data_IF_042495344054
#
_entry.id   IF_042495344054
#
_cell.length_a   1.000
_cell.length_b   1.000
_cell.length_c   1.000
_cell.angle_alpha   90.00
_cell.angle_beta   90.00
_cell.angle_gamma   90.00
#
_symmetry.space_group_name_H-M   'P 1'
#
loop_
_entity.id
_entity.type
_entity.pdbx_description
1 polymer ?
#
# COMPACT_ATOMS: atom_id res chain seq x y z
N UNK A 1 1.57 9.87 2.25
CA UNK A 1 2.44 8.71 2.57
C UNK A 1 2.96 8.35 1.13
N UNK A 2 3.25 8.50 0.15
CA UNK A 2 3.97 7.99 -1.26
C UNK A 2 4.99 8.79 -0.51
N UNK A 3 5.54 9.79 -0.22
CA UNK A 3 6.79 10.22 -0.32
C UNK A 3 7.96 9.20 0.84
N UNK A 4 7.08 8.75 1.81
CA UNK A 4 7.55 8.30 2.92
C UNK A 4 7.87 6.82 2.87
N UNK A 5 6.78 6.11 1.66
CA UNK A 5 7.04 4.96 1.29
C UNK A 5 7.91 4.80 -0.20
N UNK A 6 7.95 5.47 -0.96
CA UNK A 6 8.57 5.13 -2.32
C UNK A 6 9.59 6.79 -2.52
N UNK A 7 10.80 6.27 -3.09
CA UNK A 7 11.44 7.40 -3.89
C UNK A 7 10.86 7.70 -5.04
N UNK A 8 10.97 8.80 -5.48
CA UNK A 8 10.60 9.62 -6.78
C UNK A 8 11.59 8.56 -7.86
N UNK A 9 10.77 8.56 -9.51
CA UNK A 9 11.28 7.72 -10.29
C UNK A 9 12.68 8.28 -10.32
N UNK A 10 13.22 7.46 -10.92
CA UNK A 10 15.13 8.20 -11.26
C UNK A 10 14.88 9.33 -12.73
N UNK A 11 13.82 8.97 -13.52
CA UNK A 11 13.78 9.65 -14.46
C UNK A 11 13.12 11.47 -14.44
N UNK A 12 12.26 11.40 -13.34
CA UNK A 12 12.00 12.73 -12.26
C UNK A 12 12.65 13.27 -12.09
N UNK A 13 13.50 12.78 -11.09
CA UNK A 13 15.14 13.11 -10.47
C UNK A 13 15.71 13.64 -11.02
N UNK A 14 16.14 12.84 -12.54
CA UNK A 14 17.01 13.62 -13.35
C UNK A 14 16.71 14.90 -14.14
N UNK A 15 15.72 14.81 -14.65
CA UNK A 15 14.44 16.15 -15.22
C UNK A 15 15.07 17.45 -14.16
N UNK A 16 14.49 17.19 -13.03
CA UNK A 16 14.70 17.90 -11.91
C UNK A 16 16.29 18.82 -11.70
N UNK A 17 17.36 17.52 -12.05
CA UNK A 17 18.56 17.97 -12.00
C UNK A 17 19.32 19.07 -12.92
N UNK A 18 18.47 18.35 -14.10
CA UNK A 18 19.11 19.31 -15.54
C UNK A 18 17.92 20.20 -15.99
N UNK A 19 17.32 21.05 -15.20
CA UNK A 19 16.38 21.80 -15.18
C UNK A 19 15.52 21.55 -16.31
N UNK A 20 15.30 20.78 -16.55
CA UNK A 20 14.18 20.04 -17.72
C UNK A 20 12.42 20.19 -17.00
N UNK A 21 12.17 21.14 -17.90
CA UNK A 21 10.89 22.17 -17.08
C UNK A 21 9.29 21.10 -18.41
N UNK A 22 10.28 20.43 -18.68
CA UNK A 22 9.48 20.07 -19.96
C UNK A 22 9.12 18.46 -19.65
N UNK A 23 9.44 18.07 -18.86
CA UNK A 23 9.17 16.59 -18.19
C UNK A 23 7.73 16.19 -17.87
N UNK A 24 7.02 15.42 -18.50
CA UNK A 24 5.61 15.33 -18.15
C UNK A 24 5.67 13.61 -17.24
N UNK A 25 6.74 13.29 -17.42
CA UNK A 25 6.50 11.83 -16.58
C UNK A 25 6.17 11.97 -14.59
N UNK A 26 6.01 10.64 -14.60
CA UNK A 26 5.35 10.39 -13.18
C UNK A 26 6.51 10.87 -12.14
N UNK A 27 5.89 11.36 -11.64
CA UNK A 27 7.06 11.58 -9.96
C UNK A 27 7.26 10.69 -9.21
N UNK A 28 6.04 9.60 -8.73
CA UNK A 28 5.95 8.42 -8.34
C UNK A 28 4.96 7.59 -9.40
N UNK A 29 5.28 6.40 -9.81
CA UNK A 29 5.21 5.81 -10.36
C UNK A 29 5.12 4.11 -10.23
N UNK A 30 3.88 3.00 -9.85
CA UNK A 30 3.74 2.20 -10.00
C UNK A 30 3.98 0.95 -10.35
N UNK A 31 4.20 -0.26 -10.54
CA UNK A 31 4.45 -1.46 -11.18
C UNK A 31 3.03 -1.85 -11.41
N UNK A 32 2.33 -2.17 -12.53
CA UNK A 32 0.86 -2.67 -12.82
C UNK A 32 0.84 -4.16 -11.91
N UNK A 33 -0.07 -4.47 -10.93
CA UNK A 33 0.01 -6.06 -10.92
C UNK A 33 -0.12 -6.77 -11.84
N UNK A 34 0.46 -8.30 -11.68
CA UNK A 34 0.32 -9.47 -12.12
C UNK A 34 0.65 -9.39 -13.50
N UNK A 35 1.99 -8.42 -14.19
CA UNK A 35 2.70 -8.32 -14.94
C UNK A 35 3.79 -9.31 -15.04
N UNK A 36 3.72 -10.12 -15.91
CA UNK A 36 4.63 -11.82 -16.48
C UNK A 36 6.17 -11.08 -16.98
N UNK A 37 7.06 -12.08 -16.92
CA UNK A 37 8.14 -11.39 -16.80
C UNK A 37 9.05 -11.03 -18.49
N UNK A 38 7.81 -10.93 -19.37
CA UNK A 38 7.92 -10.30 -20.59
C UNK A 38 7.60 -8.75 -20.55
N UNK A 39 6.73 -8.77 -19.92
CA UNK A 39 5.92 -7.58 -19.71
C UNK A 39 6.82 -6.37 -18.61
N UNK A 40 7.49 -7.38 -17.40
CA UNK A 40 8.24 -6.55 -17.00
C UNK A 40 9.53 -5.82 -17.39
N UNK A 41 10.09 -6.68 -18.59
CA UNK A 41 11.37 -6.55 -19.36
C UNK A 41 11.22 -5.32 -20.52
N UNK A 42 9.89 -4.74 -20.49
CA UNK A 42 9.57 -4.10 -21.54
C UNK A 42 10.12 -2.75 -21.05
N UNK A 43 10.92 -1.91 -21.75
CA UNK A 43 11.67 -0.91 -21.78
C UNK A 43 10.70 0.66 -21.12
N UNK A 44 9.50 0.81 -21.25
CA UNK A 44 8.53 0.82 -20.60
C UNK A 44 8.59 0.90 -19.34
N UNK A 45 8.46 -0.58 -18.94
CA UNK A 45 8.61 -1.01 -17.50
C UNK A 45 9.78 -0.93 -16.84
N UNK A 46 10.97 -0.02 -17.25
CA UNK A 46 12.10 -0.62 -17.31
C UNK A 46 12.12 0.56 -15.82
N UNK A 47 13.42 -0.12 -14.89
CA UNK A 47 13.62 0.32 -13.28
C UNK A 47 13.69 1.92 -12.77
N UNK A 48 13.75 2.53 -14.12
CA UNK A 48 14.51 4.32 -13.83
C UNK A 48 12.63 4.80 -13.74
N UNK A 49 11.74 4.01 -14.65
CA UNK A 49 9.92 5.06 -14.87
C UNK A 49 9.12 4.29 -13.03
N UNK A 50 9.93 3.62 -12.55
CA UNK A 50 9.45 3.09 -11.15
C UNK A 50 9.58 3.61 -10.17
N UNK A 51 9.45 3.45 -8.68
CA UNK A 51 9.66 4.12 -7.79
C UNK A 51 9.53 2.85 -6.67
N UNK A 52 11.15 3.20 -5.94
CA UNK A 52 11.11 2.02 -5.09
C UNK A 52 10.47 1.85 -3.67
N UNK A 53 10.66 1.10 -3.12
CA UNK A 53 10.57 1.32 -1.52
C UNK A 53 11.36 1.93 -0.86
N UNK A 54 11.38 2.69 -0.40
CA UNK A 54 12.22 3.21 0.60
C UNK A 54 12.55 2.57 2.11
N UNK A 55 11.49 2.30 2.63
CA UNK A 55 11.55 1.28 4.07
C UNK A 55 12.26 0.15 4.00
N UNK A 56 12.51 -0.89 2.84
CA UNK A 56 12.77 -1.79 3.06
C UNK A 56 14.11 -2.14 2.24
N UNK A 57 14.55 -0.81 1.55
CA UNK A 57 16.01 -0.93 0.95
C UNK A 57 16.78 0.70 1.52
N UNK A 58 17.94 0.30 2.10
CA UNK A 58 18.97 1.57 2.56
C UNK A 58 19.37 1.60 0.78
N UNK A 59 18.99 2.52 0.31
CA UNK A 59 19.77 3.10 -1.02
C UNK A 59 20.84 3.86 -0.87
N UNK A 60 21.87 3.84 -0.23
CA UNK A 60 22.94 5.32 -0.09
C UNK A 60 23.20 6.52 -1.25
N UNK A 61 22.71 5.42 -2.69
CA UNK A 61 23.30 6.45 -3.95
C UNK A 61 21.55 6.59 -4.92
N UNK A 62 21.24 6.17 -4.07
CA UNK A 62 19.13 6.84 -4.99
C UNK A 62 19.09 8.07 -6.14
N UNK A 63 20.30 9.12 -5.32
CA UNK A 63 20.12 10.09 -6.05
C UNK A 63 21.30 10.37 -6.71
N UNK A 64 22.39 9.15 -6.71
CA UNK A 64 23.28 9.22 -7.79
C UNK A 64 23.35 8.68 -9.23
N UNK A 65 23.53 9.33 -9.96
CA UNK A 65 23.20 8.71 -11.60
C UNK A 65 23.91 7.56 -12.53
N UNK A 66 24.46 7.02 -11.08
CA UNK A 66 24.67 5.53 -11.51
C UNK A 66 22.88 4.40 -11.75
N UNK A 67 23.05 3.83 -12.57
CA UNK A 67 22.43 2.60 -12.87
C UNK A 67 22.43 1.61 -11.88
N UNK A 68 20.95 1.49 -11.06
CA UNK A 68 21.37 0.82 -9.76
C UNK A 68 22.01 -0.75 -10.22
N UNK A 69 23.26 -0.97 -9.45
CA UNK A 69 23.88 -2.33 -10.06
C UNK A 69 22.88 -3.46 -9.02
N UNK A 70 22.82 -4.50 -9.70
CA UNK A 70 22.61 -5.69 -9.29
C UNK A 70 22.79 -5.81 -7.77
N UNK A 71 23.62 -5.38 -7.20
CA UNK A 71 23.86 -5.54 -5.45
C UNK A 71 23.10 -4.25 -4.53
N UNK A 72 22.41 -3.60 -5.27
CA UNK A 72 21.19 -3.13 -5.00
C UNK A 72 20.16 -3.90 -4.32
N UNK A 73 20.13 -5.20 -4.94
CA UNK A 73 19.21 -6.26 -4.47
C UNK A 73 19.65 -6.88 -2.80
N UNK A 74 20.94 -6.27 -2.56
CA UNK A 74 21.70 -6.82 -0.95
C UNK A 74 20.90 -6.29 0.05
N UNK A 75 19.32 -6.63 -0.02
CA UNK A 75 18.93 -5.63 1.18
C UNK A 75 18.94 -6.35 2.22
N UNK A 76 19.89 -5.06 3.52
CA UNK A 76 20.12 -5.63 4.67
C UNK A 76 18.79 -5.08 5.25
N UNK A 77 17.88 -6.01 6.04
CA UNK A 77 16.96 -5.64 6.29
C UNK A 77 16.99 -5.84 7.83
N UNK A 78 17.30 -4.35 8.82
CA UNK A 78 17.22 -4.80 10.12
C UNK A 78 15.94 -4.06 10.63
N UNK A 79 14.67 -3.76 9.85
CA UNK A 79 13.85 -3.04 10.20
C UNK A 79 13.09 -4.06 11.08
N UNK A 80 12.26 -3.04 12.26
CA UNK A 80 11.72 -4.53 13.57
C UNK A 80 10.31 -4.49 12.82
N UNK A 81 10.01 -6.05 12.81
CA UNK A 81 8.42 -6.77 12.41
C UNK A 81 7.74 -6.34 13.48
N UNK A 82 6.99 -5.65 12.85
CA UNK A 82 5.75 -4.86 13.20
C UNK A 82 4.53 -6.10 13.44
N UNK A 83 4.32 -6.12 14.53
CA UNK A 83 2.77 -7.09 14.55
C UNK A 83 1.81 -6.31 15.02
N UNK A 84 1.80 -5.05 15.64
CA UNK A 84 0.42 -4.59 16.06
C UNK A 84 0.98 -3.07 16.64
N UNK A 85 0.26 -2.45 15.43
CA UNK A 85 1.14 -0.71 15.54
C UNK A 85 -0.10 0.37 16.38
N UNK A 86 0.17 1.13 17.14
CA UNK A 86 -0.43 1.91 17.79
C UNK A 86 -1.59 2.92 16.85
N UNK A 87 -1.02 2.74 15.42
CA UNK A 87 -1.77 3.52 14.70
C UNK A 87 -2.88 2.51 14.20
N UNK A 88 -3.15 1.12 13.96
CA UNK A 88 -3.45 0.22 14.01
C UNK A 88 -4.96 -0.27 14.82
N UNK A 89 -4.52 -0.11 16.32
CA UNK A 89 -5.66 0.01 17.73
C UNK A 89 -6.11 1.31 17.46
N UNK A 90 -5.91 2.52 17.19
CA UNK A 90 -6.49 3.77 16.96
C UNK A 90 -7.58 3.55 15.98
N UNK A 91 -7.46 3.20 15.10
CA UNK A 91 -7.87 2.77 14.13
C UNK A 91 -9.31 1.34 14.17
N UNK A 92 -8.69 0.71 14.61
CA UNK A 92 -9.70 -0.38 15.00
C UNK A 92 -10.89 -0.09 16.04
N UNK A 93 -10.39 0.77 16.89
CA UNK A 93 -10.88 1.59 18.04
C UNK A 93 -12.22 2.80 17.24
N UNK A 94 -11.31 3.06 16.08
CA UNK A 94 -12.76 4.21 15.34
C UNK A 94 -13.52 3.47 14.89
N UNK A 95 -13.29 2.12 13.83
CA UNK A 95 -14.63 1.26 13.79
C UNK A 95 -15.49 0.44 14.59
N UNK A 96 -14.89 0.44 16.17
CA UNK A 96 -15.65 -0.05 16.94
C UNK A 96 -16.93 0.74 17.37
N UNK A 97 -15.90 1.96 17.33
CA UNK A 97 -17.05 3.60 18.02
C UNK A 97 -18.25 3.48 17.25
N UNK A 98 -17.51 3.32 15.88
CA UNK A 98 -18.72 3.88 14.49
C UNK A 98 -20.03 2.37 14.41
N UNK A 99 -18.97 1.71 15.42
CA UNK A 99 -20.53 0.31 15.04
C UNK A 99 -21.17 0.64 16.31
N UNK A 100 -20.71 1.55 17.71
CA UNK A 100 -21.41 1.51 18.87
C UNK A 100 -20.78 0.83 20.02
N UNK A 101 -19.48 0.42 20.38
CA UNK A 101 -19.39 -0.15 20.76
C UNK A 101 -19.03 0.28 22.35
N UNK A 102 -19.36 0.11 23.70
CA UNK A 102 -18.81 0.47 24.98
C UNK A 102 -17.65 0.82 24.82
N UNK A 103 -17.06 1.88 25.34
CA UNK A 103 -15.25 2.34 25.79
C UNK A 103 -14.58 2.47 24.54
N UNK A 104 -15.46 2.73 23.39
CA UNK A 104 -14.74 2.52 22.15
C UNK A 104 -13.91 4.47 21.86
N UNK A 105 -14.26 5.40 22.75
CA UNK A 105 -14.18 6.46 22.53
C UNK A 105 -15.28 7.63 21.41
N UNK A 106 -14.58 8.61 20.79
CA UNK A 106 -15.26 9.22 19.50
C UNK A 106 -14.48 8.14 18.22
N UNK A 107 -15.37 8.47 17.35
CA UNK A 107 -15.16 7.87 16.09
C UNK A 107 -13.83 8.74 15.47
N UNK A 108 -14.19 10.18 15.54
CA UNK A 108 -13.34 10.55 14.43
C UNK A 108 -11.75 11.44 14.96
N UNK A 109 -11.90 11.18 16.28
CA UNK A 109 -11.11 11.55 17.13
C UNK A 109 -9.97 10.22 16.83
N UNK A 110 -10.45 9.00 17.30
CA UNK A 110 -9.50 7.63 17.38
C UNK A 110 -9.57 7.75 15.90
N UNK A 111 -9.84 7.61 14.34
CA UNK A 111 -9.68 8.08 13.22
C UNK A 111 -8.45 8.72 13.05
N UNK A 112 -8.49 10.39 13.18
CA UNK A 112 -7.16 11.34 13.74
C UNK A 112 -6.32 10.74 14.14
N UNK A 113 -6.20 10.17 15.41
CA UNK A 113 -5.11 9.73 15.77
C UNK A 113 -4.74 8.33 15.14
N UNK A 114 -5.02 7.16 14.56
CA UNK A 114 -4.60 6.43 14.11
C UNK A 114 -3.91 7.22 12.63
N UNK A 115 -3.99 7.66 12.01
CA UNK A 115 -3.84 8.64 10.81
C UNK A 115 -2.13 8.84 11.24
N UNK A 116 -2.20 9.73 12.73
CA UNK A 116 -1.15 10.48 13.37
C UNK A 116 0.12 10.14 13.28
N UNK A 117 -0.48 8.33 14.16
CA UNK A 117 0.27 7.44 14.87
C UNK A 117 0.87 6.85 13.44
N UNK A 118 0.27 6.27 12.74
CA UNK A 118 0.68 5.64 11.73
C UNK A 118 2.03 6.29 10.92
N UNK A 119 1.66 7.45 10.18
CA UNK A 119 2.80 8.72 9.96
C UNK A 119 3.77 8.45 10.60
N UNK A 120 3.69 8.99 12.12
CA UNK A 120 5.40 9.09 13.22
C UNK A 120 5.71 7.80 12.85
N UNK A 121 5.05 6.73 12.72
CA UNK A 121 5.73 5.49 13.13
C UNK A 121 6.66 5.05 11.38
N UNK A 122 5.75 5.57 10.54
CA UNK A 122 6.29 5.25 9.23
C UNK A 122 7.77 6.05 9.16
N UNK A 123 7.77 7.58 9.79
CA UNK A 123 8.88 8.35 9.86
C UNK A 123 10.18 7.81 11.01
N UNK A 124 9.53 6.93 11.86
CA UNK A 124 10.88 6.26 12.58
C UNK A 124 11.75 5.05 11.90
N UNK A 125 11.05 4.74 10.67
CA UNK A 125 11.70 3.75 9.83
C UNK A 125 12.60 4.48 8.90
N UNK A 126 12.49 5.56 8.52
CA UNK A 126 13.50 6.69 8.00
C UNK A 126 14.55 6.49 8.85
N UNK A 127 15.88 5.92 8.48
CA UNK A 127 16.97 6.10 9.56
C UNK A 127 17.97 7.71 8.67
N UNK A 128 17.57 8.43 8.18
CA UNK A 128 18.04 9.77 7.39
C UNK A 128 16.80 11.11 7.64
N UNK A 129 17.37 11.42 7.95
CA UNK A 129 16.06 12.79 7.84
C UNK A 129 15.73 13.66 7.23
N UNK A 130 16.80 13.17 6.30
CA UNK A 130 17.23 13.98 4.22
C UNK A 130 16.03 13.30 3.46
N UNK A 131 16.23 12.15 3.87
CA UNK A 131 15.09 11.10 3.20
C UNK A 131 13.35 11.29 3.42
N UNK A 132 13.15 12.04 4.94
CA UNK A 132 12.08 12.33 5.49
C UNK A 132 11.57 13.44 4.83
N UNK A 133 10.51 13.94 3.79
CA UNK A 133 10.29 14.47 3.12
C UNK A 133 9.41 15.29 3.97
N UNK A 134 9.49 16.98 4.05
CA UNK A 134 8.11 17.92 4.86
C UNK A 134 6.91 16.90 4.27
N UNK A 135 6.05 16.46 5.29
CA UNK A 135 4.83 15.77 4.80
C UNK A 135 4.19 16.96 5.94
N UNK A 136 3.26 17.86 5.21
CA UNK A 136 1.90 18.28 5.64
C UNK A 136 0.74 17.15 6.09
N UNK A 137 1.00 17.10 7.84
CA UNK A 137 0.35 15.55 7.90
C UNK A 137 -0.94 16.46 7.96
N UNK A 138 -1.45 17.18 8.71
CA UNK A 138 -2.44 17.96 9.26
C UNK A 138 -2.99 18.34 7.77
N UNK A 139 -2.35 18.45 6.69
CA UNK A 139 -2.98 19.20 5.05
C UNK A 139 -3.63 17.92 5.13
N UNK A 140 -2.33 16.62 4.92
CA UNK A 140 -3.11 15.61 4.68
C UNK A 140 -4.59 14.81 5.30
N UNK A 141 -4.85 15.16 6.46
CA UNK A 141 -5.95 14.61 7.49
C UNK A 141 -7.01 15.52 7.22
N UNK A 142 -6.94 16.57 7.07
CA UNK A 142 -7.83 17.53 5.98
C UNK A 142 -8.49 18.38 5.32
N UNK A 143 -7.57 17.17 3.99
CA UNK A 143 -8.09 17.37 2.44
C UNK A 143 -8.35 16.15 2.00
N UNK A 144 -9.33 16.06 1.45
CA UNK A 144 -10.06 15.43 0.42
C UNK A 144 -10.56 14.15 0.46
N UNK A 145 -10.24 13.06 -0.15
CA UNK A 145 -11.08 11.93 0.58
C UNK A 145 -10.50 11.40 2.27
N UNK A 146 -9.58 12.16 2.88
CA UNK A 146 -9.09 11.71 4.18
C UNK A 146 -9.92 12.07 5.48
N UNK A 147 -9.87 13.60 4.38
CA UNK A 147 -10.77 14.59 5.86
C UNK A 147 -11.91 13.62 6.66
N UNK A 148 -12.01 14.08 7.75
CA UNK A 148 -13.03 13.32 8.23
C UNK A 148 -14.57 14.42 8.34
N UNK A 149 -15.34 14.09 8.15
CA UNK A 149 -17.01 14.60 8.36
C UNK A 149 -17.91 13.54 9.26
N UNK A 150 -18.49 14.45 9.75
CA UNK A 150 -19.49 13.84 10.67
C UNK A 150 -20.35 13.64 10.00
N UNK A 151 -21.25 14.72 8.97
CA UNK A 151 -22.03 14.37 8.51
C UNK A 151 -22.13 12.64 7.10
N UNK A 152 -20.79 12.79 6.77
CA UNK A 152 -20.69 11.32 6.29
C UNK A 152 -21.36 10.41 6.57
N UNK A 153 -21.58 9.19 5.40
CA UNK A 153 -22.98 7.64 6.38
C UNK A 153 -21.82 6.62 7.05
N UNK A 154 -22.55 6.03 7.33
CA UNK A 154 -21.79 5.15 8.07
C UNK A 154 -20.80 4.28 7.37
N UNK A 155 -21.23 4.03 5.96
CA UNK A 155 -20.77 2.97 5.10
C UNK A 155 -19.04 4.32 4.40
N UNK A 156 -19.28 5.80 4.01
CA UNK A 156 -18.33 6.34 4.21
C UNK A 156 -17.00 6.23 4.74
N UNK A 157 -17.48 5.90 6.01
CA UNK A 157 -16.92 6.54 7.42
C UNK A 157 -16.17 5.17 7.77
N UNK A 158 -16.75 4.07 7.32
CA UNK A 158 -16.39 2.76 7.10
C UNK A 158 -15.00 2.70 6.41
N UNK A 159 -15.59 3.33 5.07
CA UNK A 159 -14.31 3.16 3.68
C UNK A 159 -13.31 3.79 4.51
N UNK A 160 -13.59 4.88 4.64
CA UNK A 160 -12.43 5.98 5.29
C UNK A 160 -11.49 5.23 6.26
N UNK A 161 -11.98 4.53 7.52
CA UNK A 161 -11.41 4.19 8.22
C UNK A 161 -10.99 2.74 7.84
N UNK A 162 -11.58 1.48 7.09
CA UNK A 162 -10.58 0.34 6.17
C UNK A 162 -9.49 0.75 5.12
N UNK A 163 -9.64 2.35 4.71
CA UNK A 163 -8.55 2.73 3.92
C UNK A 163 -7.63 3.09 4.75
N UNK A 164 -7.33 3.93 5.53
CA UNK A 164 -6.29 4.16 6.24
C UNK A 164 -5.79 2.97 7.32
N UNK A 165 -6.68 2.19 7.38
CA UNK A 165 -5.84 1.16 8.53
C UNK A 165 -5.09 -0.07 7.22
N UNK A 166 -5.90 -0.01 6.03
CA UNK A 166 -5.12 -0.87 4.95
C UNK A 166 -3.64 -0.07 4.39
N UNK A 167 -3.87 1.10 4.71
CA UNK A 167 -2.40 2.23 4.62
C UNK A 167 -1.97 2.05 5.94
N UNK A 168 -1.64 2.09 6.79
CA UNK A 168 -1.33 1.57 8.37
C UNK A 168 -0.02 0.14 8.45
N UNK A 169 -1.06 -0.85 7.51
CA UNK A 169 -0.88 -2.05 7.58
C UNK A 169 0.42 -2.11 6.62
N UNK A 170 0.58 -1.38 5.81
CA UNK A 170 2.12 -1.28 5.10
C UNK A 170 3.35 -1.67 5.95
N UNK A 171 4.22 -2.30 5.70
CA UNK A 171 4.46 -3.45 4.42
C UNK A 171 3.83 -4.94 4.88
N UNK A 172 2.97 -5.20 5.81
CA UNK A 172 2.19 -6.13 5.98
C UNK A 172 1.15 -6.71 4.93
N UNK A 173 1.30 -7.26 3.86
CA UNK A 173 0.74 -7.58 3.00
C UNK A 173 -0.61 -8.68 3.20
N UNK A 174 0.06 -9.45 4.39
CA UNK A 174 -0.92 -10.49 4.32
C UNK A 174 -2.16 -9.99 5.57
N UNK A 175 -1.79 -9.07 6.32
CA UNK A 175 -2.62 -8.53 7.33
C UNK A 175 -3.53 -7.40 6.09
N UNK A 176 -2.76 -7.02 5.67
CA UNK A 176 -3.88 -5.61 4.62
C UNK A 176 -5.06 -6.65 3.73
N UNK A 177 -4.44 -7.65 3.17
CA UNK A 177 -5.08 -8.57 2.76
C UNK A 177 -6.66 -9.08 3.71
N UNK A 178 -6.35 -9.62 4.60
CA UNK A 178 -7.24 -9.87 5.29
C UNK A 178 -8.07 -9.26 5.84
N UNK A 179 -8.01 -7.34 6.17
CA UNK A 179 -8.30 -6.47 6.91
C UNK A 179 -9.38 -6.09 5.20
N UNK A 180 -8.92 -6.07 4.12
CA UNK A 180 -9.33 -6.01 2.76
C UNK A 180 -10.59 -6.86 2.78
N UNK A 181 -10.48 -8.06 3.02
CA UNK A 181 -11.27 -9.53 2.77
C UNK A 181 -12.73 -9.17 4.00
N UNK A 182 -11.96 -8.45 4.76
CA UNK A 182 -12.90 -8.47 6.35
C UNK A 182 -14.00 -7.05 6.04
N UNK A 183 -13.67 -6.50 5.29
CA UNK A 183 -14.35 -5.05 4.96
C UNK A 183 -14.77 -4.26 3.87
N UNK A 184 -14.27 -5.12 2.91
CA UNK A 184 -14.30 -4.58 1.48
C UNK A 184 -13.81 -3.40 1.53
N UNK A 185 -12.95 -2.83 1.88
CA UNK A 185 -12.12 -1.60 1.89
C UNK A 185 -10.80 -1.91 1.93
N UNK A 186 -9.72 -1.11 1.61
CA UNK A 186 -10.23 0.11 0.28
C UNK A 186 -10.74 -0.64 -1.07
N UNK A 187 -11.02 -0.09 -1.75
CA UNK A 187 -11.84 -0.69 -3.38
C UNK A 187 -10.42 -0.61 -4.18
N UNK A 188 -10.12 -1.62 -4.02
CA UNK A 188 -8.60 -1.81 -4.73
C UNK A 188 -9.04 -2.01 -6.54
N UNK A 189 -8.18 -1.49 -7.37
CA UNK A 189 -7.84 -1.71 -8.62
C UNK A 189 -7.84 -3.45 -8.63
N UNK A 190 -8.81 -4.26 -9.71
CA UNK A 190 -8.28 -5.59 -10.24
C UNK A 190 -7.15 -5.90 -10.59
N UNK A 191 -6.84 -7.18 -10.06
CA UNK A 191 -5.65 -7.44 -11.27
C UNK A 191 -5.58 -7.35 -12.97
N UNK A 192 -4.84 -6.23 -13.86
CA UNK A 192 -5.59 -5.85 -14.99
C UNK A 192 -4.60 -7.13 -15.94
N UNK A 193 -3.04 -7.74 -15.38
CA UNK A 193 -2.95 -8.74 -16.04
C UNK A 193 -2.68 -9.97 -15.34
N UNK A 194 -3.06 -11.25 -15.64
CA UNK A 194 -3.11 -12.45 -15.21
C UNK A 194 -2.84 -13.55 -15.83
N UNK A 195 -2.47 -14.55 -16.35
CA UNK A 195 -1.85 -15.58 -16.07
C UNK A 195 -3.17 -16.98 -16.13
N UNK A 196 -3.35 -16.49 -15.09
CA UNK A 196 -4.66 -17.29 -14.25
C UNK A 196 -6.16 -17.65 -14.86
N UNK A 197 -6.22 -17.94 -16.27
CA UNK A 197 -7.72 -18.07 -16.88
C UNK A 197 -8.67 -17.85 -15.63
N UNK A 198 -8.91 -18.14 -14.26
CA UNK A 198 -9.66 -18.07 -13.66
C UNK A 198 -9.54 -16.77 -13.06
N UNK A 199 -8.37 -15.80 -13.29
CA UNK A 199 -9.46 -14.42 -12.99
C UNK A 199 -9.49 -13.42 -14.08
N UNK A 200 -10.68 -13.26 -14.05
CA UNK A 200 -10.91 -12.01 -15.18
C UNK A 200 -10.61 -10.67 -14.66
N UNK A 201 -10.06 -10.10 -15.06
CA UNK A 201 -9.90 -8.34 -14.88
C UNK A 201 -11.37 -7.64 -15.44
N UNK A 202 -11.52 -8.41 -16.60
CA UNK A 202 -13.06 -7.52 -16.96
C UNK A 202 -14.07 -8.03 -15.83
N UNK A 203 -14.07 -8.65 -14.55
CA UNK A 203 -15.04 -8.75 -13.50
C UNK A 203 -14.63 -7.91 -12.48
N UNK A 204 -13.57 -7.67 -12.35
CA UNK A 204 -13.20 -6.34 -11.69
C UNK A 204 -13.02 -6.94 -9.72
N UNK A 205 -12.94 -7.88 -10.03
CA UNK A 205 -12.61 -8.90 -8.90
C UNK A 205 -11.53 -8.85 -8.12
N UNK A 206 -11.62 -8.67 -6.36
CA UNK A 206 -10.42 -9.00 -5.78
C UNK A 206 -10.68 -10.81 -5.57
N UNK A 207 -9.23 -11.00 -5.49
CA UNK A 207 -8.69 -12.54 -4.91
C UNK A 207 -8.88 -12.47 -3.10
N UNK A 208 -10.40 -13.29 -3.14
CA UNK A 208 -10.69 -13.65 -1.60
C UNK A 208 -10.57 -14.89 -0.73
N UNK A 209 -9.73 -15.95 -1.48
CA UNK A 209 -9.39 -16.65 -0.99
C UNK A 209 -8.40 -17.57 -2.12
N UNK A 210 -7.19 -18.12 -1.48
CA UNK A 210 -6.74 -18.84 -1.81
C UNK A 210 -6.95 -19.90 -3.00
N UNK A 211 -6.02 -20.49 -4.12
CA UNK A 211 -6.68 -21.92 -4.45
C UNK A 211 -6.05 -22.77 -4.00
N UNK A 212 -7.18 -24.04 -3.95
CA UNK A 212 -6.61 -25.12 -3.47
C UNK A 212 -5.47 -25.78 -3.95
N UNK A 213 -4.45 -26.90 -3.22
CA UNK A 213 -3.50 -27.14 -3.89
C UNK A 213 -3.93 -28.13 -4.78
N UNK A 214 -3.42 -28.25 -6.01
CA UNK A 214 -3.54 -29.57 -7.21
C UNK A 214 -3.45 -31.18 -6.47
N UNK A 215 -2.85 -31.37 -5.44
CA UNK A 215 -3.25 -32.70 -4.06
C UNK A 215 -4.21 -32.43 -3.62
N UNK A 216 -5.17 -31.43 -3.19
CA UNK A 216 -6.21 -31.77 -2.62
C UNK A 216 -7.30 -31.39 -4.02
N UNK A 217 -7.11 -30.50 -4.89
CA UNK A 217 -8.13 -31.13 -6.11
C UNK A 217 -7.95 -32.28 -6.42
N UNK A 218 -7.08 -33.17 -6.39
CA UNK A 218 -7.22 -34.65 -6.95
C UNK A 218 -7.48 -35.77 -6.03
N UNK A 219 -7.34 -34.99 -5.15
CA UNK A 219 -7.73 -36.33 -4.43
C UNK A 219 -9.08 -36.71 -3.37
N UNK A 220 -9.25 -34.90 -2.80
CA UNK A 220 -10.45 -34.68 -2.38
C UNK A 220 -11.58 -33.93 -3.16
N UNK A 221 -11.11 -33.71 -4.73
CA UNK A 221 -12.11 -33.15 -5.81
C UNK A 221 -13.55 -33.17 -5.74
N UNK A 222 -14.22 -33.48 -5.12
CA UNK A 222 -16.00 -33.61 -4.59
C UNK A 222 -16.08 -32.55 -3.88
N UNK A 223 -15.53 -32.59 -2.45
CA UNK A 223 -15.45 -31.58 -1.63
C UNK A 223 -14.55 -29.86 -1.91
N UNK A 224 -13.30 -30.23 -2.52
CA UNK A 224 -12.81 -28.97 -2.98
C UNK A 224 -13.36 -28.77 -4.06
N UNK A 225 -14.19 -29.02 -4.85
CA UNK A 225 -15.52 -28.17 -6.10
C UNK A 225 -16.52 -27.76 -5.43
N UNK A 226 -16.87 -28.50 -4.33
CA UNK A 226 -18.23 -27.73 -3.83
C UNK A 226 -17.83 -26.66 -2.50
N UNK A 227 -16.68 -26.30 -2.35
CA UNK A 227 -16.24 -25.41 -1.30
C UNK A 227 -15.54 -24.21 -2.61
N UNK A 228 -15.40 -24.35 -3.78
CA UNK A 228 -15.07 -23.31 -4.90
C UNK A 228 -16.17 -22.53 -5.06
N UNK A 229 -17.51 -22.27 -4.44
CA UNK A 229 -18.18 -21.47 -4.86
C UNK A 229 -18.67 -20.38 -3.78
#
# INVERSE_FOLDING_TARGET
RMPLWFGQTQDYVAALRNGDNTYTGEQFAGMSNGMNATEIGLPENGVRRHSVCLGLQAYPDWNSQTTPSEDVLNITVTLPLKIMTYGEVCLLKAEAALLGWNGAGDTGENYKEGIKASLADERSFLSDASLSPSTNDETYMTTGKVAWNDNDTKEQKLEKIGTQKWLALYPNGIEAWAECRRTGYPKLSPVLHSEDANINPANHEFIRKLRYTDDERRENSENATSSSL
#
